data_IF_258711356308
#
_entry.id   IF_258711356308
#
_cell.length_a   1.000
_cell.length_b   1.000
_cell.length_c   1.000
_cell.angle_alpha   90.00
_cell.angle_beta   90.00
_cell.angle_gamma   90.00
#
_symmetry.space_group_name_H-M   'P 1'
#
loop_
_entity.id
_entity.type
_entity.pdbx_description
1 polymer ?
#
# COMPACT_ATOMS: atom_id res chain seq x y z
N UNK A 1 -2.74 -11.15 -7.20
CA UNK A 1 -2.89 -9.96 -6.07
C UNK A 1 -3.39 -10.52 -4.59
N UNK A 2 -2.67 -10.12 -3.74
CA UNK A 2 -2.89 -10.88 -2.27
C UNK A 2 -3.19 -10.05 -1.53
N UNK A 3 -4.70 -9.78 -1.35
CA UNK A 3 -5.10 -9.03 -0.26
C UNK A 3 -4.57 -9.15 1.35
N UNK A 4 -3.85 -8.34 2.29
CA UNK A 4 -3.91 -8.64 3.91
C UNK A 4 -4.52 -7.76 5.01
N UNK A 5 -5.72 -8.13 4.74
CA UNK A 5 -6.68 -7.50 6.07
C UNK A 5 -6.85 -7.93 7.16
N UNK A 6 -6.90 -6.80 8.05
CA UNK A 6 -6.66 -6.56 9.78
C UNK A 6 -7.99 -5.78 10.01
N UNK A 7 -8.96 -6.51 10.40
CA UNK A 7 -10.16 -6.05 10.62
C UNK A 7 -9.15 -5.27 12.55
N UNK A 8 -8.42 -5.08 13.08
CA UNK A 8 -8.19 -4.72 14.31
C UNK A 8 -7.12 -4.19 14.41
N UNK A 9 -6.70 -3.44 13.24
CA UNK A 9 -5.95 -2.65 13.42
C UNK A 9 -6.07 -1.10 13.30
N UNK A 10 -7.48 -0.43 13.74
CA UNK A 10 -8.08 0.52 13.56
C UNK A 10 -8.58 1.21 12.07
N UNK A 11 -7.75 0.75 10.99
CA UNK A 11 -8.18 1.35 9.89
C UNK A 11 -9.26 0.81 9.49
N UNK A 12 -10.03 1.46 8.65
CA UNK A 12 -11.63 0.99 8.02
C UNK A 12 -10.83 0.11 6.79
N UNK A 13 -11.93 -1.27 6.77
CA UNK A 13 -11.41 -2.09 6.12
C UNK A 13 -11.26 -1.38 4.30
N UNK A 14 -12.37 -0.71 3.82
CA UNK A 14 -12.30 -0.73 2.62
C UNK A 14 -11.23 -0.10 2.12
N UNK A 15 -11.13 1.20 3.59
CA UNK A 15 -9.62 2.16 3.29
C UNK A 15 -8.01 1.25 3.13
N UNK A 16 -8.10 0.28 3.81
CA UNK A 16 -6.89 -0.86 3.84
C UNK A 16 -6.78 -1.61 2.26
N UNK A 17 -8.00 -1.94 1.31
CA UNK A 17 -8.34 -2.61 0.27
C UNK A 17 -7.50 -1.01 -0.73
N UNK A 18 -7.80 0.32 -0.57
CA UNK A 18 -7.61 1.13 -1.04
C UNK A 18 -6.10 1.36 -1.15
N UNK A 19 -5.37 1.37 0.12
CA UNK A 19 -3.75 1.52 0.04
C UNK A 19 -3.47 0.28 -0.64
N UNK A 20 -4.09 -0.95 -0.41
CA UNK A 20 -3.27 -2.43 -1.30
C UNK A 20 -2.67 -1.90 -2.88
N UNK A 21 -3.80 -1.57 -3.41
CA UNK A 21 -3.95 -1.60 -4.17
C UNK A 21 -3.31 -0.02 -5.22
N UNK A 22 -3.65 1.11 -4.18
CA UNK A 22 -2.41 1.72 -4.82
C UNK A 22 -1.00 1.49 -4.28
N UNK A 23 -0.65 0.71 -3.36
CA UNK A 23 1.25 -0.09 -3.37
C UNK A 23 1.53 -0.99 -4.23
N UNK A 24 0.43 -1.74 -4.53
CA UNK A 24 0.84 -2.74 -6.00
C UNK A 24 0.82 -1.96 -7.09
N UNK A 25 0.25 -1.24 -7.51
CA UNK A 25 0.38 0.00 -8.40
C UNK A 25 1.41 0.26 -8.59
N UNK A 26 1.97 1.32 -7.32
CA UNK A 26 2.88 2.27 -7.11
C UNK A 26 4.30 1.04 -6.87
N UNK A 27 4.45 0.30 -6.32
CA UNK A 27 5.21 -1.39 -6.82
C UNK A 27 5.49 -2.01 -7.88
N UNK A 28 4.59 -1.62 -9.22
CA UNK A 28 4.34 -2.45 -10.84
C UNK A 28 3.47 -3.87 -10.37
N UNK A 29 3.25 -4.28 -9.38
CA UNK A 29 2.89 -5.26 -9.40
C UNK A 29 1.45 -5.52 -9.98
N UNK A 30 0.32 -4.33 -10.20
CA UNK A 30 -0.51 -4.15 -10.52
C UNK A 30 -0.43 -2.96 -11.63
N UNK A 31 -0.52 -3.29 -13.51
CA UNK A 31 0.06 -2.35 -14.08
C UNK A 31 -0.98 -1.90 -14.74
N UNK A 32 -0.81 -0.64 -15.58
CA UNK A 32 -1.68 0.22 -16.11
C UNK A 32 -2.47 -1.10 -17.34
N UNK A 33 -3.77 -0.72 -17.44
CA UNK A 33 -4.78 -1.96 -17.93
C UNK A 33 -4.61 -3.22 -17.41
N UNK A 34 -4.33 -3.19 -16.43
CA UNK A 34 -4.82 -5.37 -15.78
C UNK A 34 -6.17 -5.13 -15.24
N UNK A 35 -7.06 -6.06 -15.54
CA UNK A 35 -8.24 -5.78 -14.92
C UNK A 35 -8.26 -6.11 -13.32
N UNK A 36 -8.56 -5.49 -12.10
CA UNK A 36 -9.14 -6.35 -11.29
C UNK A 36 -10.18 -6.73 -10.93
N UNK A 37 -10.14 -7.78 -10.40
CA UNK A 37 -11.14 -8.71 -9.78
C UNK A 37 -12.63 -7.76 -9.33
N UNK A 38 -13.34 -8.99 -9.88
CA UNK A 38 -14.85 -8.50 -9.60
C UNK A 38 -15.33 -8.02 -8.21
N UNK A 39 -15.76 -7.22 -7.90
CA UNK A 39 -16.21 -7.51 -6.62
C UNK A 39 -16.82 -8.41 -5.78
N UNK A 40 -17.70 -9.14 -6.70
CA UNK A 40 -18.28 -10.22 -6.30
C UNK A 40 -17.31 -11.25 -5.83
N UNK A 41 -15.99 -11.60 -7.03
CA UNK A 41 -15.29 -12.28 -6.66
C UNK A 41 -14.41 -12.25 -5.57
N UNK A 42 -13.93 -11.21 -5.09
CA UNK A 42 -13.24 -10.58 -4.39
C UNK A 42 -13.58 -10.65 -2.87
N UNK A 43 -14.96 -10.53 -2.68
CA UNK A 43 -16.13 -10.79 -1.06
C UNK A 43 -15.78 -11.85 -0.98
N UNK A 44 -15.93 -12.71 -1.94
CA UNK A 44 -15.97 -14.09 -1.89
C UNK A 44 -14.48 -14.62 -1.04
N UNK A 45 -13.27 -14.32 -1.82
CA UNK A 45 -11.74 -14.58 -1.63
C UNK A 45 -11.67 -14.55 -0.09
N UNK A 46 -12.39 -13.03 0.25
CA UNK A 46 -11.57 -12.30 1.51
C UNK A 46 -12.96 -12.84 2.55
N UNK A 47 -13.74 -13.30 2.04
CA UNK A 47 -15.00 -12.57 3.66
C UNK A 47 -15.09 -11.49 3.73
N UNK A 48 -15.69 -10.63 2.57
CA UNK A 48 -15.87 -9.30 3.12
C UNK A 48 -17.21 -9.17 2.68
N UNK A 49 -17.93 -8.24 3.36
CA UNK A 49 -19.43 -7.81 2.50
C UNK A 49 -18.68 -7.08 1.09
N UNK A 50 -19.57 -7.46 -0.14
CA UNK A 50 -19.23 -6.87 -1.36
C UNK A 50 -19.67 -5.26 -1.21
N UNK A 51 -20.51 -4.64 -0.69
CA UNK A 51 -20.60 -3.64 -0.37
C UNK A 51 -19.65 -2.42 -0.04
N UNK A 52 -18.72 -3.29 0.94
CA UNK A 52 -17.24 -2.95 1.43
C UNK A 52 -16.18 -2.85 0.57
N UNK A 53 -16.09 -4.09 -0.39
CA UNK A 53 -15.37 -3.84 -1.73
C UNK A 53 -16.15 -3.11 -2.60
N UNK A 54 -17.24 -3.09 -2.97
CA UNK A 54 -17.63 -1.69 -3.91
C UNK A 54 -17.20 -0.16 -3.79
N UNK A 55 -17.34 -0.01 -1.90
CA UNK A 55 -16.95 1.03 -1.73
C UNK A 55 -15.55 1.44 -2.03
N UNK A 56 -14.43 0.23 -1.12
CA UNK A 56 -13.36 0.99 -1.71
C UNK A 56 -12.64 1.02 -3.49
N UNK A 57 -13.41 0.15 -4.53
CA UNK A 57 -13.33 0.97 -5.90
C UNK A 57 -13.92 1.94 -6.52
N UNK A 58 -15.52 2.03 -5.61
CA UNK A 58 -15.66 4.19 -5.65
C UNK A 58 -14.56 4.72 -5.51
N UNK A 59 -14.02 4.71 -4.43
CA UNK A 59 -13.41 5.36 -3.71
C UNK A 59 -11.77 5.35 -4.80
N UNK A 60 -10.92 4.40 -5.59
CA UNK A 60 -10.09 4.06 -6.38
C UNK A 60 -10.52 4.84 -7.61
N UNK A 61 -11.65 4.62 -8.28
CA UNK A 61 -12.16 5.56 -9.42
C UNK A 61 -12.05 6.92 -9.11
N UNK A 62 -12.28 7.43 -8.16
CA UNK A 62 -12.58 8.78 -7.38
C UNK A 62 -11.46 9.25 -7.14
N UNK A 63 -9.94 8.90 -7.04
CA UNK A 63 -8.79 9.04 -7.06
C UNK A 63 -7.79 8.88 -8.30
N UNK A 64 -8.55 8.61 -9.35
CA UNK A 64 -8.02 8.13 -10.31
C UNK A 64 -6.87 7.06 -10.81
N UNK A 65 -7.64 6.14 -9.96
CA UNK A 65 -6.25 4.79 -10.37
C UNK A 65 -6.94 3.61 -10.64
N UNK A 66 -8.03 3.70 -11.58
CA UNK A 66 -9.18 2.50 -11.69
C UNK A 66 -9.74 3.36 -12.59
N UNK A 67 -10.21 2.49 -13.61
CA UNK A 67 -11.38 3.67 -14.45
C UNK A 67 -12.35 1.91 -15.30
N UNK A 68 -13.37 2.16 -15.46
CA UNK A 68 -14.28 1.37 -16.32
C UNK A 68 -14.16 1.15 -17.59
N UNK A 69 -13.88 -0.14 -17.88
CA UNK A 69 -13.65 -0.38 -19.08
C UNK A 69 -15.20 -1.16 -19.96
N UNK A 70 -15.30 -0.72 -20.78
CA UNK A 70 -16.90 -1.34 -21.31
C UNK A 70 -16.85 -2.75 -21.57
N UNK A 71 -17.45 -3.18 -20.94
CA UNK A 71 -17.79 -5.33 -21.29
C UNK A 71 -16.13 -5.90 -20.80
N UNK A 72 -15.33 -5.13 -19.73
CA UNK A 72 -14.36 -5.52 -19.20
C UNK A 72 -14.07 -5.44 -17.72
N UNK A 73 -14.75 -4.83 -17.13
CA UNK A 73 -15.07 -4.04 -15.81
C UNK A 73 -13.63 -3.21 -15.21
N UNK A 74 -13.45 -3.21 -13.88
CA UNK A 74 -12.27 -2.31 -13.85
C UNK A 74 -11.14 -2.72 -14.25
N UNK A 75 -10.31 -1.51 -14.87
CA UNK A 75 -8.97 -1.72 -14.96
C UNK A 75 -7.74 -0.81 -14.28
N UNK A 76 -7.04 -0.39 -14.19
CA UNK A 76 -5.52 -0.08 -13.77
C UNK A 76 -5.43 1.11 -15.14
N UNK A 77 -5.54 2.39 -14.39
CA UNK A 77 -5.49 3.35 -16.11
C UNK A 77 -4.33 3.65 -16.28
N UNK A 78 -3.91 4.08 -17.60
CA UNK A 78 -2.74 4.12 -17.92
C UNK A 78 -1.52 5.36 -17.05
N UNK A 79 -2.70 6.16 -16.48
CA UNK A 79 -1.73 7.16 -16.01
C UNK A 79 -1.72 7.30 -13.94
N UNK A 80 -2.17 5.84 -13.63
CA UNK A 80 -2.25 5.52 -12.31
C UNK A 80 -1.07 5.88 -11.41
N UNK A 81 0.53 5.44 -12.18
CA UNK A 81 1.58 5.29 -11.21
C UNK A 81 1.97 6.68 -10.77
N UNK A 82 2.11 7.34 -10.73
CA UNK A 82 2.81 8.72 -10.51
C UNK A 82 1.54 9.09 -9.56
N UNK A 83 0.52 8.78 -9.69
CA UNK A 83 -0.46 9.36 -8.38
C UNK A 83 -0.20 8.51 -6.91
N UNK A 84 0.04 7.09 -7.38
CA UNK A 84 -0.39 5.94 -6.04
C UNK A 84 1.16 5.91 -5.89
N UNK A 85 2.26 6.28 -6.31
CA UNK A 85 3.54 6.54 -5.64
C UNK A 85 3.45 7.80 -4.73
N UNK A 86 3.11 9.05 -5.36
CA UNK A 86 2.59 10.09 -4.44
C UNK A 86 1.80 9.72 -2.84
N UNK A 87 0.53 8.74 -3.46
CA UNK A 87 -0.52 8.48 -2.23
C UNK A 87 0.31 7.60 -1.18
N UNK A 88 1.06 6.83 -1.67
CA UNK A 88 2.28 5.94 -0.93
C UNK A 88 3.54 6.55 -0.24
N UNK A 89 4.19 7.78 -0.56
CA UNK A 89 4.77 8.51 0.27
C UNK A 89 3.91 8.97 1.56
N UNK A 90 3.07 10.10 0.95
CA UNK A 90 1.95 10.53 1.88
C UNK A 90 1.77 9.20 3.00
N UNK A 91 0.80 8.47 3.01
CA UNK A 91 0.39 7.24 3.91
C UNK A 91 1.53 6.90 4.72
N UNK A 92 2.75 6.81 4.24
CA UNK A 92 4.44 6.69 5.22
C UNK A 92 4.48 7.61 5.53
N UNK A 93 4.58 8.93 5.87
CA UNK A 93 5.39 10.21 6.39
C UNK A 93 4.25 10.17 7.39
N UNK A 94 2.66 10.27 6.98
CA UNK A 94 1.49 9.82 8.25
C UNK A 94 1.84 8.76 9.24
N UNK A 95 1.92 7.52 8.57
CA UNK A 95 2.40 6.79 9.71
C UNK A 95 3.68 6.56 10.36
N UNK A 96 4.81 7.58 10.08
CA UNK A 96 6.04 7.79 10.30
C UNK A 96 5.60 8.71 11.39
N UNK A 97 5.01 9.86 11.08
CA UNK A 97 4.65 10.99 11.94
C UNK A 97 3.95 10.93 13.36
N UNK A 98 3.03 9.77 12.92
CA UNK A 98 1.97 9.25 14.24
C UNK A 98 3.07 7.94 15.16
N UNK A 99 4.07 7.14 14.74
CA UNK A 99 4.67 6.64 15.45
C UNK A 99 5.86 7.43 16.63
N UNK A 100 6.23 9.12 15.97
CA UNK A 100 7.15 9.78 16.35
C UNK A 100 5.88 10.31 17.55
N UNK A 101 4.81 10.60 17.07
CA UNK A 101 3.93 11.52 18.12
C UNK A 101 4.10 10.59 19.09
N UNK A 102 3.09 9.17 18.72
CA UNK A 102 3.31 8.69 20.17
C UNK A 102 4.47 8.12 21.02
N UNK A 103 5.62 7.83 20.59
CA UNK A 103 6.91 7.71 21.25
C UNK A 103 6.52 9.39 21.99
N UNK A 104 6.66 10.66 21.47
CA UNK A 104 6.79 11.78 22.34
C UNK A 104 5.73 11.72 23.74
N UNK A 105 4.04 11.63 22.83
CA UNK A 105 3.28 11.35 24.12
C UNK A 105 3.55 10.72 24.97
N UNK A 106 4.46 9.09 24.83
CA UNK A 106 4.21 8.21 25.55
C UNK A 106 5.81 8.33 26.60
N UNK A 107 6.38 9.51 26.39
CA UNK A 107 7.21 10.05 27.86
C UNK A 107 8.81 9.85 27.32
N UNK A 108 8.62 10.07 25.70
CA UNK A 108 10.40 9.72 25.20
C UNK A 108 10.47 11.46 24.85
N UNK A 109 11.89 11.72 24.97
CA UNK A 109 12.46 13.17 24.47
C UNK A 109 12.55 12.91 23.06
N UNK A 110 12.95 13.90 22.80
CA UNK A 110 13.10 14.58 21.15
C UNK A 110 14.65 13.58 20.72
N UNK A 111 15.33 13.56 21.64
CA UNK A 111 16.64 13.54 21.60
C UNK A 111 16.59 11.96 21.44
N UNK A 112 16.20 11.30 22.60
CA UNK A 112 15.94 9.75 22.53
C UNK A 112 15.50 9.37 21.66
N UNK A 113 14.28 9.83 20.83
CA UNK A 113 13.27 9.60 19.82
C UNK A 113 14.29 9.33 18.13
N UNK A 114 15.31 10.70 18.72
CA UNK A 114 16.38 11.13 17.11
C UNK A 114 17.36 9.60 17.25
N UNK A 115 17.53 9.33 17.95
CA UNK A 115 18.41 8.29 18.43
C UNK A 115 17.69 6.88 17.94
N UNK A 116 16.92 6.61 18.51
CA UNK A 116 16.50 5.25 17.91
C UNK A 116 16.08 5.40 16.48
N UNK A 117 15.18 5.84 16.21
CA UNK A 117 15.25 6.23 14.95
C UNK A 117 16.45 5.94 13.81
N UNK A 118 17.48 7.02 14.64
CA UNK A 118 18.68 6.38 13.68
C UNK A 118 19.28 5.33 13.45
N UNK A 119 19.26 4.46 14.61
CA UNK A 119 19.71 3.41 14.90
C UNK A 119 18.84 2.40 13.92
N UNK A 120 17.63 2.63 14.46
CA UNK A 120 16.80 1.99 13.14
C UNK A 120 16.64 1.73 11.94
N UNK A 121 17.39 3.23 11.26
CA UNK A 121 17.18 3.25 9.79
C UNK A 121 18.18 2.75 9.49
N UNK A 122 19.64 2.43 10.72
CA UNK A 122 21.06 2.27 9.98
C UNK A 122 20.59 0.38 9.91
N UNK A 123 20.22 0.00 10.58
CA UNK A 123 19.95 -1.53 10.78
C UNK A 123 18.76 -1.85 9.49
N UNK A 124 17.63 -1.41 9.15
CA UNK A 124 17.10 -1.46 8.44
C UNK A 124 17.32 -1.20 6.77
N UNK A 125 18.39 -0.19 7.00
CA UNK A 125 19.31 0.45 5.63
C UNK A 125 20.14 -0.58 5.45
N UNK A 126 20.64 -1.36 5.66
CA UNK A 126 21.79 -2.65 5.39
C UNK A 126 20.92 -3.99 5.21
N UNK A 127 19.54 -3.97 5.91
CA UNK A 127 19.04 -5.44 5.30
C UNK A 127 18.46 -5.02 4.41
N UNK A 128 17.63 -3.78 3.82
CA UNK A 128 17.13 -3.65 2.49
C UNK A 128 18.38 -3.46 1.27
N UNK A 129 19.36 -2.98 1.32
CA UNK A 129 20.64 -3.06 1.02
C UNK A 129 20.90 -4.16 0.58
N UNK A 130 21.27 -5.22 1.58
CA UNK A 130 21.34 -7.32 1.44
C UNK A 130 20.42 -7.73 0.64
N UNK A 131 18.80 -7.53 0.77
CA UNK A 131 18.04 -7.86 -0.15
C UNK A 131 18.19 -7.51 -2.04
N UNK A 132 18.61 -6.38 -2.22
CA UNK A 132 18.62 -5.36 -3.09
C UNK A 132 19.78 -6.22 -3.46
N UNK A 133 21.00 -6.95 -3.48
CA UNK A 133 22.02 -7.39 -3.90
C UNK A 133 21.71 -8.51 -4.25
N UNK A 134 20.71 -8.96 -3.59
CA UNK A 134 20.54 -10.54 -3.53
C UNK A 134 19.24 -11.22 -4.78
N UNK A 135 18.46 -9.48 -5.10
CA UNK A 135 18.14 -9.65 -6.53
C UNK A 135 18.70 -9.64 -7.46
N UNK A 136 19.92 -9.39 -8.09
CA UNK A 136 20.91 -8.94 -8.65
C UNK A 136 22.13 -9.91 -9.05
N UNK A 137 21.74 -10.94 -8.40
CA UNK A 137 22.79 -12.00 -8.97
C UNK A 137 21.87 -12.26 -10.31
N UNK A 138 23.63 -12.28 -11.47
CA UNK A 138 22.92 -12.61 -12.94
C UNK A 138 22.98 -13.94 -12.91
N UNK A 139 22.33 -14.55 -13.61
CA UNK A 139 22.47 -16.15 -13.58
C UNK A 139 23.32 -15.87 -14.62
N UNK A 140 24.28 -16.40 -14.01
CA UNK A 140 25.24 -17.03 -14.95
C UNK A 140 24.71 -18.10 -15.58
N UNK A 141 24.74 -18.47 -16.86
CA UNK A 141 24.53 -19.05 -17.73
C UNK A 141 26.08 -20.17 -18.00
#
# INVERSE_FOLDING_TARGET
>A
MFFSIDPNNGIPIYEQIVRQVKFAVADGVLVPGQLLPSVRMLGVQLAINPNTIAKAFQQLQSDGVVETQRGRGLTVRPDAVAPCLASRRSILEDRLRSAIAEALHGGLGATEVRAIALAQIEQLDGQVATVSANSHEPESA
#
